data_IF_149891347505
#
_entry.id   IF_149891347505
#
_cell.length_a   1.000
_cell.length_b   1.000
_cell.length_c   1.000
_cell.angle_alpha   90.00
_cell.angle_beta   90.00
_cell.angle_gamma   90.00
#
_symmetry.space_group_name_H-M   'P 1'
#
loop_
_entity.id
_entity.type
_entity.pdbx_description
1 polymer ?
#
# COMPACT_ATOMS: atom_id res chain seq x y z
N UNK A 1 42.36 -27.75 83.88
CA UNK A 1 42.07 -26.42 84.57
C UNK A 1 41.21 -25.67 83.49
N UNK A 2 39.73 -25.31 83.88
CA UNK A 2 39.11 -24.98 82.81
C UNK A 2 37.96 -26.05 82.07
N UNK A 3 37.47 -26.12 82.32
CA UNK A 3 36.04 -26.59 82.49
C UNK A 3 34.87 -25.44 81.68
N UNK A 4 34.54 -25.62 80.62
CA UNK A 4 32.94 -25.17 79.81
C UNK A 4 32.60 -25.99 79.46
N UNK A 5 31.26 -26.56 79.90
CA UNK A 5 30.03 -27.18 79.30
C UNK A 5 29.19 -26.55 78.11
N UNK A 6 28.93 -27.23 76.86
CA UNK A 6 28.13 -26.51 76.06
C UNK A 6 26.78 -26.45 76.13
N UNK A 7 25.95 -25.28 76.15
CA UNK A 7 24.37 -25.13 75.94
C UNK A 7 23.81 -25.72 75.03
N UNK A 8 22.71 -26.19 75.17
CA UNK A 8 22.03 -26.75 73.89
C UNK A 8 21.40 -26.55 72.57
N UNK A 9 21.52 -26.68 71.79
CA UNK A 9 20.76 -26.28 70.44
C UNK A 9 19.34 -25.96 70.38
N UNK A 10 18.70 -24.83 69.98
CA UNK A 10 17.36 -24.90 69.66
C UNK A 10 17.06 -25.16 68.49
N UNK A 11 16.50 -25.98 68.08
CA UNK A 11 16.03 -26.42 66.50
C UNK A 11 15.04 -25.32 66.34
N UNK A 12 15.15 -23.86 65.56
CA UNK A 12 13.73 -23.80 65.05
C UNK A 12 13.19 -24.36 63.74
N UNK A 13 12.41 -25.14 63.42
CA UNK A 13 11.25 -25.91 62.41
C UNK A 13 11.40 -24.24 61.98
N UNK A 14 11.78 -24.14 60.53
CA UNK A 14 10.94 -23.01 59.70
C UNK A 14 10.12 -23.71 58.83
N UNK A 15 8.65 -23.29 59.13
CA UNK A 15 7.76 -24.57 58.16
C UNK A 15 7.56 -23.34 56.64
N UNK A 16 8.48 -23.94 55.71
CA UNK A 16 8.29 -23.16 54.45
C UNK A 16 6.74 -23.25 53.87
N UNK A 17 6.12 -22.50 53.87
CA UNK A 17 4.98 -22.78 53.42
C UNK A 17 4.96 -22.20 52.10
N UNK A 18 5.06 -23.09 50.62
CA UNK A 18 5.41 -22.58 49.36
C UNK A 18 3.76 -22.49 49.04
N UNK A 19 3.67 -21.07 48.52
CA UNK A 19 2.49 -20.52 48.07
C UNK A 19 2.63 -20.87 46.24
N UNK A 20 2.12 -21.84 45.27
CA UNK A 20 2.36 -22.03 44.41
C UNK A 20 1.56 -21.16 44.12
N UNK A 21 1.66 -20.02 43.31
CA UNK A 21 1.25 -19.05 42.63
C UNK A 21 0.91 -19.67 40.92
N UNK A 22 -0.49 -20.47 40.84
CA UNK A 22 -0.04 -20.93 39.44
C UNK A 22 -0.81 -19.48 38.50
N UNK A 23 0.08 -19.00 38.03
CA UNK A 23 -0.25 -18.12 36.75
C UNK A 23 -0.77 -19.26 35.71
N UNK A 24 -2.12 -18.87 35.54
CA UNK A 24 -2.81 -18.93 34.45
C UNK A 24 -2.19 -18.03 33.48
N UNK A 25 -1.03 -18.28 33.01
CA UNK A 25 -1.31 -17.88 31.10
C UNK A 25 -2.25 -18.28 30.75
N UNK A 26 -3.55 -17.82 30.66
CA UNK A 26 -4.01 -17.52 29.44
C UNK A 26 -3.70 -17.19 27.84
N UNK A 27 -3.02 -17.81 27.57
CA UNK A 27 -2.59 -17.49 25.84
C UNK A 27 -3.89 -17.53 25.20
N UNK A 28 -4.07 -15.62 25.26
CA UNK A 28 -5.24 -15.24 24.55
C UNK A 28 -4.70 -15.31 23.29
N UNK A 29 -4.53 -16.28 22.50
CA UNK A 29 -4.53 -16.11 21.07
C UNK A 29 -5.41 -14.66 20.55
N UNK A 30 -4.60 -13.65 20.85
CA UNK A 30 -5.31 -12.31 20.00
C UNK A 30 -5.39 -12.53 18.77
N UNK A 31 -6.16 -13.62 17.96
CA UNK A 31 -6.47 -13.12 16.55
C UNK A 31 -6.94 -11.86 16.09
N UNK A 32 -5.71 -11.32 15.34
CA UNK A 32 -5.41 -9.97 15.42
C UNK A 32 -6.87 -9.73 14.53
N UNK A 33 -7.74 -9.10 15.29
CA UNK A 33 -9.22 -9.04 14.71
C UNK A 33 -9.05 -8.16 13.39
N UNK A 34 -9.38 -8.68 12.07
CA UNK A 34 -9.19 -7.33 11.37
C UNK A 34 -10.21 -6.58 11.03
N UNK A 35 -9.40 -5.11 11.11
CA UNK A 35 -10.05 -3.93 11.18
C UNK A 35 -11.37 -3.85 10.86
N UNK A 36 -12.79 -3.68 11.59
CA UNK A 36 -13.84 -3.69 10.95
C UNK A 36 -14.00 -2.10 9.95
N UNK A 37 -15.00 -2.36 9.12
CA UNK A 37 -15.44 -1.20 8.00
C UNK A 37 -16.64 -0.74 9.26
N UNK A 38 -16.77 0.65 9.36
CA UNK A 38 -17.42 1.33 9.95
C UNK A 38 -17.14 3.02 9.16
N UNK A 39 -18.61 3.74 9.26
CA UNK A 39 -18.42 4.98 9.54
C UNK A 39 -17.21 5.95 9.76
N UNK A 40 -16.48 6.57 8.82
CA UNK A 40 -15.79 7.90 9.50
C UNK A 40 -16.37 8.54 10.75
N UNK A 41 -15.42 8.61 11.89
CA UNK A 41 -16.09 9.23 13.27
C UNK A 41 -15.90 10.75 12.58
N UNK A 42 -16.28 11.27 13.53
CA UNK A 42 -16.49 13.04 13.83
C UNK A 42 -15.00 13.74 13.48
N UNK A 43 -13.82 13.01 14.47
CA UNK A 43 -13.13 13.36 14.45
C UNK A 43 -12.31 13.22 13.22
N UNK A 44 -11.77 12.12 12.56
CA UNK A 44 -11.41 11.81 11.66
C UNK A 44 -12.09 12.56 10.36
N UNK A 45 -13.41 12.72 10.12
CA UNK A 45 -13.68 14.01 9.12
C UNK A 45 -13.29 15.46 9.66
N UNK A 46 -13.12 16.07 10.70
CA UNK A 46 -13.17 16.98 10.80
C UNK A 46 -11.00 16.82 10.37
N UNK A 47 -10.54 16.31 11.11
CA UNK A 47 -9.04 15.75 11.07
C UNK A 47 -8.21 16.27 9.51
N UNK A 48 -9.19 15.53 9.04
CA UNK A 48 -8.74 15.05 7.45
C UNK A 48 -9.60 15.75 6.56
N UNK A 49 -10.14 16.59 6.95
CA UNK A 49 -11.54 17.45 6.28
C UNK A 49 -12.31 16.68 5.19
N UNK A 50 -12.55 15.53 5.37
CA UNK A 50 -13.38 14.41 4.62
C UNK A 50 -14.86 14.93 3.94
N UNK A 51 -14.78 14.85 2.84
CA UNK A 51 -15.83 14.80 1.99
C UNK A 51 -17.11 13.34 2.57
N UNK A 52 -18.64 14.14 2.49
CA UNK A 52 -19.45 13.23 2.65
C UNK A 52 -19.29 12.21 1.55
N UNK A 53 -19.08 12.22 0.71
CA UNK A 53 -18.67 11.16 -0.72
C UNK A 53 -18.11 10.13 0.41
N UNK A 54 -17.50 9.82 1.67
CA UNK A 54 -16.49 8.98 2.04
C UNK A 54 -18.10 8.53 3.57
N UNK A 55 -18.15 7.34 3.30
CA UNK A 55 -19.34 6.64 4.40
C UNK A 55 -18.73 5.49 4.21
N UNK A 56 -17.44 4.74 4.32
CA UNK A 56 -16.97 3.90 4.89
C UNK A 56 -15.35 4.30 5.08
N UNK A 57 -15.00 3.54 6.07
CA UNK A 57 -13.44 3.67 6.65
C UNK A 57 -13.22 2.73 7.50
N UNK A 58 -11.76 2.13 7.40
CA UNK A 58 -11.18 1.22 7.82
C UNK A 58 -9.71 2.05 7.90
N UNK A 59 -9.38 1.88 9.31
CA UNK A 59 -8.14 2.57 9.88
C UNK A 59 -6.96 1.28 10.03
N UNK A 60 -5.72 1.72 9.23
CA UNK A 60 -4.34 1.11 9.80
C UNK A 60 -3.43 1.79 10.47
N UNK A 61 -3.22 1.71 11.43
CA UNK A 61 -2.03 2.37 12.27
C UNK A 61 -2.63 3.64 12.31
N UNK A 62 -4.13 4.33 12.44
CA UNK A 62 -4.37 5.80 12.30
C UNK A 62 -4.65 6.22 10.90
N UNK A 63 -3.94 5.47 9.82
CA UNK A 63 -3.65 6.04 8.76
C UNK A 63 -5.10 5.22 7.89
N UNK A 64 -5.63 6.29 7.70
CA UNK A 64 -7.21 6.29 7.03
C UNK A 64 -7.44 5.13 5.47
N UNK A 65 -8.14 4.66 5.42
CA UNK A 65 -8.82 3.66 4.45
C UNK A 65 -9.92 3.97 3.77
N UNK A 66 -10.67 4.80 3.08
CA UNK A 66 -11.93 5.30 3.07
C UNK A 66 -12.70 4.94 1.44
N UNK A 67 -13.96 5.06 1.71
CA UNK A 67 -14.88 4.10 0.10
C UNK A 67 -16.13 5.29 0.43
N UNK A 68 -16.42 5.32 -0.88
CA UNK A 68 -18.18 5.48 -0.77
C UNK A 68 -19.02 4.16 -0.55
N UNK A 69 -20.30 4.20 -0.21
CA UNK A 69 -21.33 3.54 -0.45
C UNK A 69 -20.85 2.34 -0.66
N UNK A 70 -20.58 2.58 -2.13
CA UNK A 70 -21.02 1.64 -3.07
C UNK A 70 -19.58 0.44 -2.83
N UNK A 71 -18.30 0.85 -2.50
CA UNK A 71 -16.90 0.10 -2.05
C UNK A 71 -17.60 -1.10 -0.93
N UNK A 72 -17.37 -2.14 -1.83
CA UNK A 72 -17.31 -3.40 -0.71
C UNK A 72 -16.46 -2.96 0.70
N UNK A 73 -16.72 -3.66 1.55
CA UNK A 73 -16.10 -3.94 2.92
C UNK A 73 -14.73 -4.81 2.67
N UNK A 74 -14.96 -5.81 2.08
CA UNK A 74 -13.66 -6.69 1.41
C UNK A 74 -12.71 -5.68 1.14
N UNK A 75 -12.87 -5.13 0.11
CA UNK A 75 -12.24 -4.02 -0.76
C UNK A 75 -11.24 -2.81 0.19
N UNK A 76 -11.72 -2.07 1.30
CA UNK A 76 -11.33 -1.36 2.40
C UNK A 76 -10.44 -2.11 3.28
N UNK A 77 -10.69 -3.55 2.94
CA UNK A 77 -9.83 -4.76 4.87
C UNK A 77 -8.37 -5.20 3.42
N UNK A 78 -8.83 -5.77 2.23
CA UNK A 78 -7.83 -5.94 1.71
C UNK A 78 -6.73 -4.69 1.19
N UNK A 79 -7.26 -3.54 0.96
CA UNK A 79 -5.95 -1.88 0.81
C UNK A 79 -5.66 -1.91 2.19
N UNK A 80 -6.14 -2.48 3.03
CA UNK A 80 -5.70 -2.09 4.83
C UNK A 80 -4.99 -3.15 4.93
N UNK A 81 -4.95 -4.56 4.86
CA UNK A 81 -3.97 -5.23 4.69
C UNK A 81 -2.53 -5.38 3.97
N UNK A 82 -2.93 -5.04 2.80
CA UNK A 82 -1.85 -4.35 1.60
C UNK A 82 -0.81 -3.19 2.11
N UNK A 83 -1.23 -2.06 2.66
CA UNK A 83 -0.92 -0.93 3.15
C UNK A 83 -0.10 -1.63 4.62
N UNK A 84 -0.33 -2.49 5.09
CA UNK A 84 0.18 -2.52 6.85
C UNK A 84 1.45 -4.15 6.10
N UNK A 85 1.00 -4.84 5.17
CA UNK A 85 2.52 -5.72 4.82
C UNK A 85 3.45 -4.68 4.03
N UNK A 86 3.15 -3.76 3.56
CA UNK A 86 3.99 -2.72 2.51
C UNK A 86 4.92 -2.34 3.77
N UNK A 87 4.43 -0.94 4.39
CA UNK A 87 4.71 -0.68 5.14
C UNK A 87 5.50 -1.04 6.23
N UNK A 88 5.27 -2.95 7.01
CA UNK A 88 5.80 -3.64 7.66
C UNK A 88 5.70 -2.41 9.64
N UNK A 89 6.92 -2.81 9.76
CA UNK A 89 7.43 -1.44 10.80
C UNK A 89 7.75 -0.44 11.24
N UNK A 90 7.57 0.19 9.27
CA UNK A 90 7.34 1.67 9.45
C UNK A 90 6.82 2.51 9.73
N UNK A 91 6.65 2.71 11.19
CA UNK A 91 6.05 3.16 12.20
C UNK A 91 6.14 4.68 11.80
N UNK A 92 7.37 5.38 11.47
CA UNK A 92 7.62 6.30 11.24
C UNK A 92 7.24 7.04 9.82
N UNK A 93 6.91 6.13 8.84
CA UNK A 93 6.23 6.64 7.55
C UNK A 93 4.96 6.61 8.14
N UNK A 94 3.86 5.60 8.29
CA UNK A 94 3.08 5.99 8.92
C UNK A 94 2.41 7.72 9.77
N UNK A 95 3.21 8.21 10.77
CA UNK A 95 3.34 9.15 11.27
C UNK A 95 3.24 10.20 10.39
N UNK A 96 4.32 10.59 9.24
CA UNK A 96 4.58 11.36 8.17
C UNK A 96 3.41 11.55 7.67
N UNK A 97 2.81 10.24 6.66
CA UNK A 97 1.52 10.28 5.94
C UNK A 97 0.24 10.76 6.91
N UNK A 98 0.04 10.78 7.62
CA UNK A 98 -1.24 10.94 8.26
C UNK A 98 -0.96 12.54 8.65
N UNK A 99 -0.13 13.07 9.38
CA UNK A 99 0.88 14.58 9.60
C UNK A 99 0.27 15.13 8.20
N UNK A 100 0.36 14.47 6.98
CA UNK A 100 0.50 15.30 5.99
C UNK A 100 -0.82 15.12 5.37
N UNK A 101 -1.89 14.64 6.21
CA UNK A 101 -2.99 14.16 5.81
C UNK A 101 -3.14 13.17 4.47
N UNK A 102 -2.36 12.57 4.63
CA UNK A 102 -2.58 11.44 3.01
C UNK A 102 -3.70 10.41 3.16
N UNK A 103 -4.26 9.99 2.38
CA UNK A 103 -5.68 9.08 3.13
C UNK A 103 -5.39 8.14 1.54
N UNK A 104 -5.62 6.66 2.07
CA UNK A 104 -6.19 6.04 0.36
C UNK A 104 -7.95 6.16 0.82
N UNK A 105 -8.30 6.46 -1.01
CA UNK A 105 -9.27 6.38 -1.42
C UNK A 105 -9.51 5.00 -2.37
N UNK A 106 -10.73 3.99 -1.90
CA UNK A 106 -11.00 3.01 -3.05
C UNK A 106 -12.08 3.71 -3.91
N UNK A 107 -12.45 3.06 -5.19
CA UNK A 107 -13.45 3.64 -6.01
C UNK A 107 -14.18 2.14 -6.82
N UNK A 108 -15.16 2.19 -6.31
CA UNK A 108 -16.14 1.12 -6.72
C UNK A 108 -15.63 1.27 -8.01
N UNK A 109 -16.29 -0.24 -9.02
CA UNK A 109 -16.40 -0.56 -10.24
C UNK A 109 -16.82 0.21 -11.14
N UNK A 110 -18.00 0.98 -10.86
CA UNK A 110 -18.87 2.32 -11.00
C UNK A 110 -18.53 3.41 -11.07
N UNK A 111 -17.35 3.62 -9.61
CA UNK A 111 -16.93 5.29 -10.17
C UNK A 111 -15.78 5.81 -10.85
N UNK A 112 -15.31 6.55 -10.75
CA UNK A 112 -14.12 7.28 -11.75
C UNK A 112 -13.15 7.90 -10.80
N UNK A 113 -12.06 8.51 -11.38
CA UNK A 113 -10.92 9.07 -10.64
C UNK A 113 -11.58 10.34 -10.23
N UNK A 114 -11.98 11.27 -11.20
CA UNK A 114 -12.63 12.45 -11.00
C UNK A 114 -13.92 12.90 -9.86
N UNK A 115 -14.69 11.70 -9.69
CA UNK A 115 -15.28 11.58 -8.30
C UNK A 115 -14.74 11.64 -7.25
N UNK A 116 -13.44 11.33 -7.11
CA UNK A 116 -12.56 10.90 -5.89
C UNK A 116 -12.36 12.65 -5.56
N UNK A 117 -12.88 13.15 -4.15
CA UNK A 117 -13.33 14.25 -3.69
C UNK A 117 -11.75 15.24 -4.32
N UNK A 118 -10.62 14.90 -3.82
CA UNK A 118 -9.65 14.95 -3.91
C UNK A 118 -8.97 15.01 -5.52
N UNK A 119 -9.64 14.17 -6.36
CA UNK A 119 -9.27 14.51 -7.66
C UNK A 119 -10.62 15.29 -8.17
N UNK A 120 -11.23 16.04 -8.07
CA UNK A 120 -12.76 16.02 -8.48
C UNK A 120 -12.10 17.16 -9.70
N UNK A 121 -11.35 18.21 -9.20
CA UNK A 121 -10.77 19.63 -9.93
C UNK A 121 -9.59 19.13 -11.37
N UNK A 122 -9.62 17.81 -11.25
CA UNK A 122 -8.77 17.41 -12.65
C UNK A 122 -9.81 17.56 -13.86
N UNK A 123 -9.08 18.17 -15.13
CA UNK A 123 -9.59 18.61 -16.10
C UNK A 123 -8.67 17.67 -17.49
N UNK A 124 -9.32 17.60 -18.50
CA UNK A 124 -10.77 17.33 -19.32
C UNK A 124 -10.74 15.99 -18.18
N UNK A 125 -12.45 15.44 -17.40
CA UNK A 125 -12.91 14.68 -16.56
C UNK A 125 -12.94 13.16 -17.37
N UNK A 126 -13.11 13.36 -18.25
CA UNK A 126 -13.46 12.22 -19.41
C UNK A 126 -11.97 11.18 -19.75
N UNK A 127 -10.79 12.60 -19.60
CA UNK A 127 -9.30 12.16 -19.78
C UNK A 127 -8.95 11.21 -19.04
N UNK A 128 -9.15 12.17 -17.79
CA UNK A 128 -8.87 11.54 -16.35
C UNK A 128 -9.46 10.48 -16.00
N UNK A 129 -10.60 10.05 -16.11
CA UNK A 129 -11.48 9.10 -15.66
C UNK A 129 -11.02 7.69 -16.52
N UNK A 130 -10.57 8.14 -18.03
CA UNK A 130 -10.25 7.13 -18.61
C UNK A 130 -8.47 6.44 -18.71
N UNK A 131 -7.75 7.59 -17.91
CA UNK A 131 -6.23 7.34 -17.80
C UNK A 131 -6.11 6.51 -17.19
N UNK A 132 -6.77 6.78 -16.08
CA UNK A 132 -6.42 6.31 -14.47
C UNK A 132 -7.45 5.16 -13.91
N UNK A 133 -7.10 4.25 -13.27
CA UNK A 133 -7.86 3.86 -12.14
C UNK A 133 -7.07 4.11 -10.96
N UNK A 134 -5.81 4.73 -10.71
CA UNK A 134 -5.53 5.21 -9.89
C UNK A 134 -4.73 6.07 -9.58
N UNK A 135 -4.11 6.93 -8.78
CA UNK A 135 -3.54 8.30 -9.21
C UNK A 135 -2.52 8.42 -7.52
N UNK A 136 -1.28 8.23 -7.24
CA UNK A 136 -0.55 9.14 -6.09
C UNK A 136 -0.75 10.21 -5.16
N UNK A 137 -0.60 10.19 -4.41
CA UNK A 137 -0.71 11.34 -3.31
C UNK A 137 0.27 12.75 -3.67
N UNK A 138 -0.46 13.84 -3.71
CA UNK A 138 0.35 14.91 -3.60
C UNK A 138 0.05 15.98 -2.82
N UNK A 139 1.25 16.69 -2.53
CA UNK A 139 0.70 18.19 -1.38
C UNK A 139 -0.45 19.10 -1.71
N UNK A 140 -0.88 19.07 -3.34
CA UNK A 140 -2.40 19.63 -3.36
C UNK A 140 -3.15 18.58 -3.38
N UNK A 141 -3.34 17.24 -3.29
CA UNK A 141 -4.43 16.21 -3.26
C UNK A 141 -3.42 15.46 -2.53
N UNK A 142 -3.59 14.90 -1.40
CA UNK A 142 -2.99 14.33 -0.73
C UNK A 142 -4.18 12.79 -0.02
N UNK A 143 -4.61 12.62 -1.54
CA UNK A 143 -4.99 11.56 -1.64
C UNK A 143 -4.45 10.52 -2.97
N UNK A 144 -4.11 9.20 -2.13
CA UNK A 144 -4.08 8.07 -2.99
C UNK A 144 -5.29 7.00 -3.44
N UNK A 145 -5.49 6.88 -4.42
CA UNK A 145 -6.49 5.88 -4.93
C UNK A 145 -6.50 4.92 -5.91
N UNK A 146 -7.23 3.86 -5.52
CA UNK A 146 -7.43 2.67 -6.92
C UNK A 146 -8.70 2.39 -6.86
N UNK A 147 -8.88 1.33 -8.02
CA UNK A 147 -10.18 0.96 -8.13
C UNK A 147 -10.34 -0.70 -7.42
N UNK A 148 -11.43 -0.80 -6.88
CA UNK A 148 -11.31 -2.09 -6.40
C UNK A 148 -11.63 -3.31 -7.14
N UNK A 149 -11.77 -3.09 -8.76
CA UNK A 149 -11.59 -4.16 -9.18
C UNK A 149 -10.48 -4.80 -9.68
N UNK A 150 -9.40 -3.82 -9.46
CA UNK A 150 -7.58 -3.89 -8.87
C UNK A 150 -7.09 -5.32 -7.98
N UNK A 151 -7.61 -3.98 -6.80
CA UNK A 151 -7.25 -4.67 -4.83
C UNK A 151 -7.89 -6.26 -5.29
N UNK A 152 -8.94 -6.46 -5.42
CA UNK A 152 -9.80 -7.57 -5.41
C UNK A 152 -10.03 -8.70 -6.57
N UNK A 153 -8.77 -8.70 -7.82
CA UNK A 153 -8.82 -8.94 -9.04
C UNK A 153 -10.20 -9.01 -9.64
N UNK A 154 -11.03 -8.71 -9.73
CA UNK A 154 -12.20 -8.45 -10.34
C UNK A 154 -12.17 -8.68 -11.70
N UNK A 155 -13.00 -9.64 -12.13
CA UNK A 155 -13.42 -9.56 -13.91
C UNK A 155 -13.60 -8.03 -14.34
N UNK A 156 -13.06 -7.94 -15.80
CA UNK A 156 -12.99 -6.22 -16.72
C UNK A 156 -11.50 -5.47 -16.03
N UNK A 157 -11.30 -5.79 -15.04
CA UNK A 157 -10.03 -4.88 -14.12
C UNK A 157 -9.01 -5.12 -15.62
N UNK A 158 -8.52 -3.50 -15.30
CA UNK A 158 -7.89 -3.08 -16.92
C UNK A 158 -6.60 -2.99 -16.74
N UNK A 159 -6.20 -3.13 -15.23
CA UNK A 159 -4.80 -3.46 -14.87
C UNK A 159 -4.63 -4.87 -14.35
N UNK A 160 -5.33 -6.02 -14.22
CA UNK A 160 -5.22 -6.86 -13.96
C UNK A 160 -3.73 -7.61 -13.77
N UNK A 161 -2.83 -7.26 -14.65
CA UNK A 161 -1.73 -8.01 -14.54
C UNK A 161 -0.43 -6.86 -13.38
N UNK A 162 -1.37 -5.96 -12.65
CA UNK A 162 -0.14 -5.57 -11.84
C UNK A 162 -1.34 -5.12 -10.63
N UNK A 163 -0.31 -4.58 -9.42
CA UNK A 163 -1.13 -4.42 -8.34
C UNK A 163 -1.56 -2.40 -8.19
N UNK A 164 -2.27 -1.76 -8.76
CA UNK A 164 -2.28 -0.38 -8.62
C UNK A 164 -2.00 0.22 -7.54
N UNK A 165 -2.43 -0.19 -6.50
CA UNK A 165 -1.91 0.12 -4.88
C UNK A 165 -1.07 0.35 -4.32
N UNK A 166 -0.02 -0.79 -4.50
CA UNK A 166 1.35 -0.95 -4.18
C UNK A 166 1.99 0.26 -4.83
N UNK A 167 1.39 0.24 -6.66
CA UNK A 167 2.16 1.64 -7.20
C UNK A 167 1.90 2.76 -6.91
N UNK A 168 0.76 3.37 -6.87
CA UNK A 168 0.24 4.55 -6.35
C UNK A 168 0.57 4.80 -4.75
N UNK A 169 0.84 3.82 -4.02
CA UNK A 169 1.03 3.92 -2.23
C UNK A 169 2.65 4.41 -2.61
N UNK A 170 3.46 3.46 -3.41
CA UNK A 170 5.05 3.58 -3.24
C UNK A 170 5.35 5.31 -3.16
N UNK A 171 4.46 5.78 -5.05
CA UNK A 171 4.13 7.34 -4.49
C UNK A 171 4.15 8.17 -3.34
N UNK A 172 3.33 7.83 -2.74
CA UNK A 172 3.06 8.52 -1.75
C UNK A 172 3.68 8.14 -0.74
N UNK A 173 4.33 7.27 -0.36
CA UNK A 173 5.93 6.93 0.53
C UNK A 173 6.80 7.65 0.09
N UNK A 174 7.02 8.06 -0.70
CA UNK A 174 8.08 8.99 -1.61
C UNK A 174 7.87 10.02 -1.08
N UNK A 175 6.57 10.94 -1.80
CA UNK A 175 6.56 12.31 -1.79
C UNK A 175 5.65 12.61 -0.32
N UNK A 176 5.00 11.90 0.29
CA UNK A 176 4.47 12.77 1.59
C UNK A 176 4.76 11.72 2.87
N UNK A 177 5.62 10.74 2.91
CA UNK A 177 6.34 9.84 3.86
C UNK A 177 7.47 10.51 4.09
N UNK A 178 8.46 9.49 3.09
CA UNK A 178 10.10 9.93 2.86
C UNK A 178 10.50 11.50 3.26
N UNK A 179 9.93 11.94 1.89
CA UNK A 179 10.43 13.60 2.03
C UNK A 179 10.31 14.41 3.09
N UNK A 180 9.38 14.17 3.77
CA UNK A 180 9.17 14.55 5.41
C UNK A 180 10.31 13.99 6.46
N UNK A 181 10.71 12.80 6.51
CA UNK A 181 11.58 12.02 7.63
C UNK A 181 13.16 11.85 6.97
N UNK A 182 13.11 11.94 5.32
CA UNK A 182 14.50 12.32 5.01
C UNK A 182 14.45 13.54 4.13
N UNK A 183 15.03 14.81 4.20
CA UNK A 183 14.84 15.39 3.15
C UNK A 183 16.00 15.72 2.08
N UNK A 184 17.18 14.29 2.09
CA UNK A 184 18.12 13.86 0.85
C UNK A 184 17.33 12.91 -0.15
N UNK A 185 16.27 12.18 0.62
CA UNK A 185 15.41 10.94 0.18
C UNK A 185 15.57 10.97 -2.08
N UNK A 186 14.49 12.22 -2.03
CA UNK A 186 14.89 12.56 -3.02
C UNK A 186 15.88 12.97 -4.16
N UNK A 187 16.81 13.76 -3.83
CA UNK A 187 18.21 13.62 -4.12
C UNK A 187 18.40 12.28 -4.46
N UNK A 188 18.65 11.77 -3.48
CA UNK A 188 19.52 10.56 -3.84
C UNK A 188 18.42 9.49 -4.85
N UNK A 189 17.04 9.35 -4.93
CA UNK A 189 16.46 8.44 -5.75
C UNK A 189 16.99 9.16 -7.14
N UNK A 190 16.53 10.67 -7.19
CA UNK A 190 17.32 11.16 -8.72
C UNK A 190 18.91 11.02 -8.99
N UNK A 191 19.37 11.11 -8.10
CA UNK A 191 20.82 10.79 -9.17
C UNK A 191 20.75 9.11 -9.39
N UNK A 192 20.57 7.93 -8.71
CA UNK A 192 20.77 7.28 -9.08
C UNK A 192 19.85 6.29 -10.43
N UNK A 193 18.47 7.24 -10.32
CA UNK A 193 18.25 7.24 -11.92
C UNK A 193 19.02 7.63 -12.90
N UNK A 194 19.31 9.06 -12.64
CA UNK A 194 19.88 9.39 -13.78
C UNK A 194 21.49 8.65 -14.13
N UNK A 195 21.92 7.90 -13.30
CA UNK A 195 22.62 7.04 -13.31
C UNK A 195 22.57 5.85 -14.35
N UNK A 196 20.89 5.08 -13.71
CA UNK A 196 20.44 3.84 -14.49
C UNK A 196 20.05 4.45 -15.66
N UNK A 197 19.52 5.33 -16.35
CA UNK A 197 19.22 5.96 -17.34
C UNK A 197 20.62 6.15 -18.29
N UNK A 198 21.46 6.87 -18.02
CA UNK A 198 22.74 7.12 -18.55
C UNK A 198 23.28 5.83 -18.89
N UNK A 199 23.26 4.69 -17.91
CA UNK A 199 24.02 3.29 -18.10
C UNK A 199 23.32 2.65 -19.44
N UNK A 200 21.76 3.48 -19.66
CA UNK A 200 20.85 2.51 -20.66
C UNK A 200 20.01 1.63 -19.80
N UNK A 201 19.22 1.01 -18.71
CA UNK A 201 18.39 1.14 -18.09
C UNK A 201 17.35 1.64 -17.86
N UNK A 202 16.48 0.50 -18.34
CA UNK A 202 14.88 0.96 -18.30
C UNK A 202 14.40 1.68 -19.34
N UNK A 203 15.70 1.67 -20.78
CA UNK A 203 14.85 2.57 -21.80
C UNK A 203 13.98 2.04 -22.47
N UNK A 204 13.13 3.20 -22.94
CA UNK A 204 12.03 3.21 -23.56
C UNK A 204 10.61 2.22 -22.64
N UNK A 205 10.95 2.12 -21.24
CA UNK A 205 10.20 1.84 -20.75
C UNK A 205 9.47 2.73 -19.36
N UNK A 206 8.39 2.27 -19.05
CA UNK A 206 7.73 3.41 -18.01
C UNK A 206 8.45 4.21 -17.04
N UNK A 207 9.56 3.22 -16.57
CA UNK A 207 10.16 3.27 -14.92
C UNK A 207 11.43 4.73 -15.81
N UNK A 208 11.62 4.88 -16.68
CA UNK A 208 12.26 5.92 -17.68
C UNK A 208 11.70 7.18 -17.77
N UNK A 209 10.36 7.54 -17.59
CA UNK A 209 9.19 8.80 -17.43
C UNK A 209 10.50 9.90 -16.60
N UNK A 210 10.70 9.02 -15.68
CA UNK A 210 11.09 10.20 -14.14
C UNK A 210 11.26 9.55 -13.25
N UNK A 211 11.99 9.80 -12.14
CA UNK A 211 12.76 9.24 -10.60
C UNK A 211 11.56 8.99 -10.04
N UNK A 212 10.42 9.44 -9.74
CA UNK A 212 8.82 9.24 -9.32
C UNK A 212 8.35 7.76 -9.97
N UNK A 213 8.38 7.67 -11.57
CA UNK A 213 7.90 6.47 -11.58
C UNK A 213 8.79 5.27 -11.39
N UNK A 214 10.47 5.81 -11.65
CA UNK A 214 11.48 4.78 -11.61
C UNK A 214 11.36 3.80 -10.12
N UNK A 215 10.97 5.03 -9.39
CA UNK A 215 11.17 4.09 -7.96
C UNK A 215 8.99 3.58 -7.53
N UNK A 216 8.59 3.74 -7.94
CA UNK A 216 7.02 2.96 -8.48
C UNK A 216 7.06 1.80 -8.66
N UNK A 217 7.58 1.75 -9.91
CA UNK A 217 8.19 0.90 -10.71
C UNK A 217 8.91 -0.84 -10.06
N UNK A 218 10.17 0.26 -9.42
CA UNK A 218 10.57 -0.57 -8.76
C UNK A 218 10.77 -1.29 -7.36
N UNK A 219 9.55 -0.14 -6.63
CA UNK A 219 8.51 -1.10 -5.29
C UNK A 219 7.56 -1.98 -6.43
N UNK A 220 6.69 -1.99 -6.98
CA UNK A 220 6.33 -2.70 -7.99
C UNK A 220 6.80 -4.39 -7.79
N UNK A 221 8.10 -4.51 -8.66
CA UNK A 221 8.80 -5.44 -8.50
C UNK A 221 9.45 -5.78 -7.00
N UNK A 222 9.42 -5.39 -6.37
CA UNK A 222 10.36 -5.76 -4.98
C UNK A 222 9.38 -6.47 -4.13
N UNK A 223 7.49 -6.28 -4.71
CA UNK A 223 6.82 -6.73 -4.17
C UNK A 223 6.57 -8.11 -4.70
N UNK A 224 6.34 -7.88 -6.03
CA UNK A 224 6.23 -9.20 -6.87
C UNK A 224 4.54 -8.88 -7.38
N UNK A 225 4.68 -7.25 -8.13
CA UNK A 225 3.37 -6.96 -8.32
C UNK A 225 3.59 -5.94 -9.59
N UNK A 226 4.48 -5.95 -10.50
CA UNK A 226 4.62 -5.59 -11.92
C UNK A 226 4.07 -6.26 -13.09
N UNK A 227 4.00 -5.81 -14.09
CA UNK A 227 3.71 -6.44 -14.84
C UNK A 227 5.16 -7.39 -15.71
N UNK A 228 3.97 -8.39 -16.16
CA UNK A 228 5.13 -9.10 -16.96
C UNK A 228 5.31 -8.06 -18.44
N UNK A 229 6.34 -8.43 -19.21
CA UNK A 229 6.96 -7.32 -20.39
C UNK A 229 6.11 -7.44 -21.34
N UNK A 230 5.34 -6.24 -21.46
CA UNK A 230 4.88 -5.46 -22.30
C UNK A 230 5.47 -4.09 -23.37
N UNK A 231 4.83 -3.26 -24.02
CA UNK A 231 5.30 -2.14 -24.23
C UNK A 231 5.72 -0.88 -23.44
N UNK A 232 5.43 -1.08 -22.44
CA UNK A 232 5.49 -0.09 -21.26
C UNK A 232 6.51 -0.60 -20.25
N UNK A 233 6.33 -2.39 -19.80
CA UNK A 233 7.39 -2.73 -18.65
C UNK A 233 8.31 -3.60 -19.68
N UNK A 234 9.31 -3.96 -18.73
CA UNK A 234 9.97 -4.90 -19.30
C UNK A 234 9.98 -6.17 -18.57
N UNK A 235 11.34 -7.36 -18.46
CA UNK A 235 11.33 -8.51 -17.37
C UNK A 235 11.88 -8.21 -16.49
N UNK A 236 11.33 -7.20 -15.91
CA UNK A 236 11.80 -7.11 -14.15
C UNK A 236 10.78 -6.59 -13.22
N UNK A 237 10.31 -7.66 -13.47
CA UNK A 237 8.78 -7.91 -12.58
C UNK A 237 8.66 -8.77 -11.07
N UNK A 238 10.18 -9.62 -10.57
CA UNK A 238 10.34 -9.67 -9.39
C UNK A 238 11.60 -8.98 -8.39
N UNK A 239 11.17 -9.46 -7.48
CA UNK A 239 12.65 -9.07 -6.61
C UNK A 239 13.96 -9.23 -7.02
N UNK A 240 13.68 -10.83 -7.15
CA UNK A 240 15.02 -11.41 -7.61
C UNK A 240 15.88 -10.50 -8.81
N UNK A 241 14.93 -10.10 -10.02
CA UNK A 241 15.18 -9.57 -11.50
C UNK A 241 15.85 -8.21 -10.72
N UNK A 242 14.68 -7.01 -9.73
CA UNK A 242 15.32 -6.17 -9.36
C UNK A 242 16.22 -5.85 -9.34
N UNK A 243 16.86 -7.30 -8.31
CA UNK A 243 18.30 -6.82 -7.92
C UNK A 243 19.56 -7.20 -9.01
N UNK A 244 19.11 -8.03 -9.70
CA UNK A 244 20.37 -8.46 -10.92
C UNK A 244 20.51 -7.34 -11.53
N UNK A 245 19.01 -6.88 -12.29
CA UNK A 245 18.86 -5.79 -13.40
C UNK A 245 19.34 -4.31 -12.80
N UNK A 246 18.69 -3.88 -11.63
CA UNK A 246 19.10 -2.75 -10.87
C UNK A 246 19.48 -2.65 -9.36
N UNK A 247 20.62 -2.99 -9.04
CA UNK A 247 21.09 -3.16 -7.68
C UNK A 247 20.92 -1.88 -6.91
N UNK A 248 21.08 -0.63 -7.47
CA UNK A 248 21.00 0.20 -6.61
C UNK A 248 19.71 1.24 -6.54
N UNK A 249 18.53 0.49 -7.24
CA UNK A 249 17.35 0.63 -7.03
C UNK A 249 17.11 -0.25 -6.19
N UNK A 250 17.60 -1.10 -6.18
CA UNK A 250 17.16 -2.53 -5.30
C UNK A 250 17.30 -2.28 -3.81
N UNK A 251 18.56 -1.66 -3.71
CA UNK A 251 19.76 -1.35 -2.31
C UNK A 251 18.50 -0.02 -1.93
N UNK A 252 18.16 0.71 -2.40
CA UNK A 252 17.53 1.80 -1.71
C UNK A 252 15.81 1.32 -1.41
N UNK A 253 15.46 0.40 -2.53
CA UNK A 253 14.39 0.04 -1.94
C UNK A 253 14.19 -0.90 -0.88
N UNK A 254 14.97 -1.47 -0.51
CA UNK A 254 15.08 -2.69 0.90
C UNK A 254 15.67 -1.73 1.76
N UNK A 255 16.41 -0.13 2.06
CA UNK A 255 16.73 0.53 3.14
C UNK A 255 15.27 0.94 2.95
N UNK A 256 14.25 1.42 2.72
CA UNK A 256 13.27 2.15 2.60
C UNK A 256 12.12 0.88 3.76
N UNK A 257 12.39 -0.12 2.96
CA UNK A 257 11.77 -1.37 3.34
C UNK A 257 12.08 -2.30 4.62
N UNK A 258 13.57 -1.81 4.98
CA UNK A 258 14.49 -2.52 5.72
C UNK A 258 14.29 -4.21 5.71
N UNK A 259 14.21 -4.18 4.84
CA UNK A 259 14.40 -5.60 4.13
C UNK A 259 13.20 -6.62 4.15
N UNK A 260 11.95 -5.98 4.36
CA UNK A 260 10.58 -6.70 4.22
C UNK A 260 10.50 -7.55 3.76
N UNK A 261 10.18 -9.15 4.20
CA UNK A 261 10.00 -10.15 3.23
C UNK A 261 9.17 -10.44 2.81
N UNK A 262 7.87 -10.07 2.84
CA UNK A 262 6.38 -9.84 2.57
C UNK A 262 6.84 -9.64 1.12
N UNK A 263 6.03 -10.74 0.22
CA UNK A 263 5.37 -10.60 -1.40
C UNK A 263 4.02 -10.85 -1.61
N UNK A 264 3.67 -10.09 -2.44
CA UNK A 264 2.00 -10.03 -3.22
C UNK A 264 1.54 -11.89 -3.18
N UNK A 265 0.95 -11.94 -3.09
CA UNK A 265 -0.29 -13.23 -3.64
C UNK A 265 -1.43 -12.54 -3.74
N UNK A 266 -2.34 -12.92 -4.85
CA UNK A 266 -3.30 -12.72 -5.38
C UNK A 266 -4.32 -12.99 -4.01
N UNK A 267 -5.61 -11.89 -4.17
CA UNK A 267 -6.28 -12.29 -3.08
C UNK A 267 -7.38 -13.93 -3.02
N UNK A 268 -7.30 -14.64 -4.06
CA UNK A 268 -7.79 -15.60 -4.37
C UNK A 268 -7.26 -16.92 -4.18
N UNK A 269 -5.96 -16.99 -3.56
CA UNK A 269 -4.47 -17.45 -3.48
C UNK A 269 -4.58 -17.09 -1.59
N UNK A 270 -5.29 -16.20 -0.70
CA UNK A 270 -5.21 -15.91 0.81
C UNK A 270 -6.14 -16.10 1.18
N UNK A 271 -7.23 -16.98 0.86
CA UNK A 271 -8.97 -17.10 1.30
C UNK A 271 -8.85 -17.50 3.12
N UNK A 272 -7.82 -18.31 3.41
CA UNK A 272 -7.31 -18.11 4.91
C UNK A 272 -7.36 -16.92 5.76
N UNK A 273 -6.74 -15.36 5.29
CA UNK A 273 -7.07 -14.65 6.05
C UNK A 273 -8.82 -14.22 5.95
N UNK A 274 -8.75 -13.39 7.29
CA UNK A 274 -10.44 -13.12 7.63
C UNK A 274 -10.97 -12.53 6.69
N UNK A 275 -10.48 -11.29 6.87
CA UNK A 275 -11.33 -10.60 5.18
C UNK A 275 -11.83 -11.36 4.23
N UNK A 276 -11.06 -12.10 4.04
CA UNK A 276 -11.38 -12.70 2.17
C UNK A 276 -11.89 -14.60 2.58
N UNK A 277 -12.20 -14.85 3.91
CA UNK A 277 -12.92 -16.01 4.44
C UNK A 277 -14.19 -15.65 3.73
N UNK A 278 -14.41 -16.84 2.89
CA UNK A 278 -16.17 -16.92 2.42
C UNK A 278 -16.13 -15.85 1.17
N UNK A 279 -15.16 -14.80 0.69
CA UNK A 279 -15.18 -14.04 -0.10
C UNK A 279 -15.01 -14.93 -1.58
N UNK A 280 -16.19 -14.33 -2.55
CA UNK A 280 -15.90 -14.99 -3.61
C UNK A 280 -16.31 -13.78 -4.76
N UNK A 281 -15.21 -13.41 -6.12
CA UNK A 281 -14.73 -11.93 -6.51
C UNK A 281 -16.44 -12.07 -8.15
N UNK A 282 -16.74 -13.61 -7.92
CA UNK A 282 -18.07 -13.38 -8.78
C UNK A 282 -19.57 -12.89 -8.15
N UNK A 283 -19.29 -12.25 -6.55
CA UNK A 283 -20.17 -11.93 -5.93
C UNK A 283 -20.63 -10.71 -6.21
N UNK A 284 -19.16 -9.79 -6.71
CA UNK A 284 -19.02 -8.45 -6.61
C UNK A 284 -19.21 -7.96 -8.09
N UNK A 285 -19.60 -6.88 -8.83
CA UNK A 285 -19.71 -6.18 -9.78
C UNK A 285 -18.46 -6.02 -10.59
N UNK A 286 -18.36 -6.60 -11.59
CA UNK A 286 -17.41 -6.75 -12.90
C UNK A 286 -17.54 -5.13 -13.18
N UNK A 287 -15.85 -4.87 -13.46
CA UNK A 287 -15.84 -3.51 -13.78
C UNK A 287 -15.82 -3.49 -15.41
N UNK A 288 -16.14 -2.62 -15.80
CA UNK A 288 -16.91 -1.95 -17.40
C UNK A 288 -16.27 -0.66 -17.59
N UNK A 289 -15.50 -0.35 -18.91
CA UNK A 289 -15.79 0.85 -18.77
C UNK A 289 -17.04 1.88 -20.03
N UNK A 290 -17.45 2.61 -19.22
CA UNK A 290 -18.96 3.18 -19.88
C UNK A 290 -18.40 3.48 -21.50
N UNK A 291 -19.34 3.49 -22.39
CA UNK A 291 -19.60 3.73 -24.07
C UNK A 291 -18.89 5.15 -24.03
N UNK A 292 -19.17 6.24 -23.16
CA UNK A 292 -18.21 7.69 -23.47
C UNK A 292 -16.80 7.56 -22.95
N UNK A 293 -16.37 6.91 -21.67
CA UNK A 293 -14.98 6.40 -21.70
C UNK A 293 -14.05 5.82 -22.63
N UNK A 294 -14.68 4.64 -23.41
CA UNK A 294 -14.13 3.68 -24.37
C UNK A 294 -13.92 4.85 -25.66
N UNK A 295 -15.21 5.46 -25.79
CA UNK A 295 -14.34 6.47 -27.08
C UNK A 295 -13.17 7.35 -26.97
N UNK A 296 -13.52 8.12 -25.47
CA UNK A 296 -12.25 8.85 -24.91
C UNK A 296 -10.64 8.10 -24.99
N UNK A 297 -10.79 6.74 -24.41
CA UNK A 297 -9.51 5.79 -24.83
C UNK A 297 -9.29 6.14 -26.41
N UNK A 298 -9.97 5.59 -27.16
CA UNK A 298 -9.92 5.62 -28.77
C UNK A 298 -9.48 6.89 -29.07
N UNK A 299 -9.88 8.01 -28.48
CA UNK A 299 -8.88 9.03 -28.66
C UNK A 299 -7.60 9.19 -28.53
N UNK A 300 -7.30 9.21 -26.73
CA UNK A 300 -6.09 9.19 -26.55
C UNK A 300 -5.30 8.16 -26.82
N UNK A 301 -5.84 7.08 -27.23
CA UNK A 301 -4.72 6.10 -28.34
C UNK A 301 -4.14 6.71 -29.53
N UNK A 302 -5.26 7.46 -30.42
CA UNK A 302 -4.62 8.25 -31.49
C UNK A 302 -3.94 8.98 -31.21
N UNK A 303 -4.07 10.01 -30.47
CA UNK A 303 -3.32 11.08 -29.73
C UNK A 303 -1.78 10.98 -29.90
N UNK A 304 -1.51 9.50 -28.83
CA UNK A 304 -0.31 9.33 -28.79
C UNK A 304 0.28 8.46 -30.28
N UNK A 305 -0.74 8.00 -30.69
CA UNK A 305 0.72 7.73 -32.00
C UNK A 305 0.60 8.63 -33.09
N UNK A 306 -0.28 9.66 -32.93
CA UNK A 306 0.06 10.67 -33.50
C UNK A 306 1.52 11.38 -33.20
N UNK A 307 1.36 11.56 -31.98
CA UNK A 307 2.93 12.11 -31.12
C UNK A 307 4.17 11.61 -31.55
N UNK A 308 4.02 10.27 -31.29
CA UNK A 308 4.52 8.97 -31.76
C UNK A 308 5.54 9.15 -32.95
N UNK A 309 4.86 9.41 -34.16
CA UNK A 309 5.12 9.75 -36.05
C UNK A 309 5.39 11.35 -35.88
N UNK A 310 5.24 12.31 -34.93
CA UNK A 310 5.77 13.60 -35.30
C UNK A 310 7.35 13.50 -34.60
N UNK A 311 7.36 12.81 -33.68
CA UNK A 311 8.67 12.17 -32.79
C UNK A 311 10.04 11.70 -33.61
N UNK A 312 9.76 10.83 -34.61
CA UNK A 312 10.27 10.32 -35.66
C UNK A 312 10.77 11.03 -36.89
#
# INVERSE_FOLDING_TARGET
MNIFSPLPEFVMFRCCLFIAILLNLTNADSKAEFPNVAPPTAELVASFQLDTFYTKHVSVKGFPVLGSAKVSDVALQEAAYLIDQMLGGREDIYVALIDSKTRFAIMAPDEFTTEIPAHSDLTPKTFWDRRARGLGATPARPAVSCGEENLLCLRGDPYHEENILVHEFAHAIHDMGLARIDGKFDDRLQAIYDQAIQEGLWNGKYAANNHHEYWAEGVQSYFGTNRLPDHDHNHVDTRDKLKEYDPRLFALIDEVFRGNPWQYTRPEHRRELPHLRGWDAEDLSSFSWPEHLLREGAKQKRDREQAAIENE
#
